data_IF_071040194817
#
_entry.id   IF_071040194817
#
_cell.length_a   1.000
_cell.length_b   1.000
_cell.length_c   1.000
_cell.angle_alpha   90.00
_cell.angle_beta   90.00
_cell.angle_gamma   90.00
#
_symmetry.space_group_name_H-M   'P 1'
#
loop_
_entity.id
_entity.type
_entity.pdbx_description
1 polymer ?
#
# COMPACT_ATOMS: atom_id res chain seq x y z
N UNK A 1 19.59 21.26 -12.18
CA UNK A 1 18.23 20.89 -12.85
C UNK A 1 17.41 21.46 -11.64
N UNK A 2 16.24 21.75 -12.44
CA UNK A 2 15.30 22.55 -11.83
C UNK A 2 14.12 21.71 -11.18
N UNK A 3 13.79 22.22 -9.79
CA UNK A 3 13.20 21.12 -9.00
C UNK A 3 12.08 20.70 -9.24
N UNK A 4 11.39 21.07 -10.40
CA UNK A 4 10.25 21.08 -10.27
C UNK A 4 9.73 19.47 -10.99
N UNK A 5 10.89 18.75 -11.82
CA UNK A 5 10.86 18.05 -12.58
C UNK A 5 10.56 16.60 -11.48
N UNK A 6 11.43 16.71 -10.96
CA UNK A 6 11.59 15.72 -9.96
C UNK A 6 10.59 15.72 -9.12
N UNK A 7 9.92 16.81 -8.53
CA UNK A 7 8.60 17.21 -7.76
C UNK A 7 7.50 16.55 -8.12
N UNK A 8 7.66 17.08 -9.41
CA UNK A 8 6.59 16.29 -10.34
C UNK A 8 6.52 14.79 -10.61
N UNK A 9 7.13 14.74 -11.18
CA UNK A 9 7.50 12.88 -11.05
C UNK A 9 6.74 12.61 -9.68
N UNK A 10 7.70 13.25 -8.55
CA UNK A 10 6.89 11.77 -7.50
C UNK A 10 6.29 12.33 -7.00
N UNK A 11 5.56 13.20 -7.04
CA UNK A 11 3.84 13.41 -6.97
C UNK A 11 3.24 12.33 -7.37
N UNK A 12 3.45 12.71 -9.02
CA UNK A 12 2.75 11.57 -10.07
C UNK A 12 2.60 10.16 -9.57
N UNK A 13 4.30 9.94 -9.20
CA UNK A 13 4.60 8.32 -8.85
C UNK A 13 3.68 8.09 -7.63
N UNK A 14 3.48 9.00 -6.79
CA UNK A 14 2.87 8.88 -4.85
C UNK A 14 1.48 8.56 -5.33
N UNK A 15 1.00 9.65 -6.22
CA UNK A 15 -0.85 9.61 -6.56
C UNK A 15 -0.85 8.21 -7.21
N UNK A 16 -0.21 7.37 -8.39
CA UNK A 16 -0.24 6.69 -8.70
C UNK A 16 -0.01 5.16 -8.30
N UNK A 17 1.12 4.79 -6.90
CA UNK A 17 0.78 3.94 -5.71
C UNK A 17 -0.24 4.31 -5.04
N UNK A 18 -0.97 5.48 -4.24
CA UNK A 18 -2.23 5.26 -3.60
C UNK A 18 -3.27 4.44 -4.60
N UNK A 19 -3.65 5.24 -5.97
CA UNK A 19 -4.63 4.58 -6.46
C UNK A 19 -4.34 3.22 -6.86
N UNK A 20 -2.78 2.29 -7.11
CA UNK A 20 -2.41 0.68 -7.12
C UNK A 20 -3.42 0.62 -5.52
N UNK A 21 -3.17 1.11 -4.02
CA UNK A 21 -3.55 0.43 -2.71
C UNK A 21 -4.79 0.94 -2.81
N UNK A 22 -5.49 1.83 -3.80
CA UNK A 22 -6.86 1.97 -3.59
C UNK A 22 -7.78 0.66 -4.51
N UNK A 23 -7.04 0.47 -5.62
CA UNK A 23 -7.69 0.15 -6.57
C UNK A 23 -7.51 -1.62 -7.03
N UNK A 24 -6.45 -2.22 -5.67
CA UNK A 24 -6.14 -3.46 -6.57
C UNK A 24 -6.48 -4.39 -5.10
N UNK A 25 -6.87 -5.60 -5.77
CA UNK A 25 -7.89 -6.80 -4.79
C UNK A 25 -6.67 -7.69 -4.20
N UNK A 26 -5.79 -7.99 -4.99
CA UNK A 26 -4.23 -8.66 -5.04
C UNK A 26 -3.61 -8.31 -3.69
N UNK A 27 -3.03 -8.91 -2.97
CA UNK A 27 -2.15 -8.23 -1.67
C UNK A 27 -0.62 -8.34 -2.04
N UNK A 28 -0.51 -8.73 -3.36
CA UNK A 28 0.92 -8.48 -4.04
C UNK A 28 0.76 -7.23 -4.90
N UNK A 29 0.01 -7.06 -5.40
CA UNK A 29 -0.18 -5.53 -5.98
C UNK A 29 -0.24 -4.30 -5.28
N UNK A 30 -0.82 -4.84 -3.68
CA UNK A 30 -1.20 -3.88 -2.82
C UNK A 30 0.26 -3.21 -2.14
N UNK A 31 0.65 -4.32 -2.13
CA UNK A 31 2.64 -4.19 -1.81
C UNK A 31 3.11 -3.74 -2.58
N UNK A 32 3.48 -3.76 -4.02
CA UNK A 32 4.02 -3.31 -4.81
C UNK A 32 3.64 -1.72 -4.84
N UNK A 33 2.10 -1.36 -4.78
CA UNK A 33 1.84 0.19 -4.78
C UNK A 33 2.53 0.96 -3.73
N UNK A 34 2.75 0.07 -2.46
CA UNK A 34 2.83 1.02 -1.20
C UNK A 34 4.94 1.39 -1.46
N UNK A 35 5.63 0.33 -2.15
CA UNK A 35 6.81 0.35 -2.89
C UNK A 35 7.45 1.10 -3.59
N UNK A 36 5.98 1.53 -4.24
CA UNK A 36 5.81 2.69 -5.18
C UNK A 36 5.60 4.66 -4.64
N UNK A 37 4.81 4.32 -4.04
CA UNK A 37 4.90 5.27 -3.04
C UNK A 37 6.23 6.02 -2.07
N UNK A 38 6.58 4.72 -1.36
CA UNK A 38 7.92 5.17 -0.39
C UNK A 38 9.17 5.00 -1.38
N UNK A 39 9.16 4.60 -3.13
CA UNK A 39 10.36 5.57 -4.05
C UNK A 39 9.81 6.81 -4.17
N UNK A 40 8.73 7.09 -4.54
CA UNK A 40 8.09 8.34 -4.70
C UNK A 40 8.97 9.68 -3.71
N UNK A 41 8.79 9.67 -2.20
CA UNK A 41 9.26 9.74 -1.08
C UNK A 41 10.50 10.24 -1.14
N UNK A 42 10.77 8.99 -1.46
CA UNK A 42 12.88 8.81 -1.38
C UNK A 42 13.40 9.59 -2.86
N UNK A 43 12.46 9.87 -3.83
CA UNK A 43 12.62 11.04 -5.11
C UNK A 43 12.73 12.08 -4.42
N UNK A 44 11.84 12.60 -3.95
CA UNK A 44 11.54 13.37 -3.31
C UNK A 44 12.79 14.32 -2.28
N UNK A 45 13.10 13.17 -1.35
CA UNK A 45 14.02 13.51 -0.36
C UNK A 45 15.48 13.68 -0.88
N UNK A 46 15.93 13.13 -2.12
CA UNK A 46 16.79 13.38 -2.64
C UNK A 46 17.48 14.75 -3.50
N UNK A 47 16.12 14.95 -4.41
CA UNK A 47 15.66 16.29 -4.80
C UNK A 47 15.77 17.15 -4.12
N UNK A 48 15.15 17.47 -3.11
CA UNK A 48 15.11 18.74 -2.06
C UNK A 48 16.59 18.47 -1.49
N UNK A 49 17.42 17.60 -1.02
CA UNK A 49 18.75 17.26 -0.77
C UNK A 49 19.45 18.49 -1.73
N UNK A 50 19.60 18.16 -3.10
CA UNK A 50 20.85 18.58 -3.82
C UNK A 50 20.12 19.83 -4.58
N UNK A 51 18.46 20.25 -4.17
CA UNK A 51 18.03 21.63 -4.39
C UNK A 51 18.71 22.40 -3.48
N UNK A 52 18.35 22.22 -2.25
CA UNK A 52 18.93 22.86 -1.18
C UNK A 52 20.73 22.92 -0.53
N UNK A 53 21.37 22.00 -1.16
CA UNK A 53 22.28 21.87 -1.28
C UNK A 53 22.84 21.97 0.03
N UNK A 54 22.41 20.67 0.85
CA UNK A 54 22.44 20.65 2.04
C UNK A 54 24.08 20.03 1.76
N UNK A 55 24.64 20.51 3.06
CA UNK A 55 26.33 20.01 3.34
C UNK A 55 26.36 18.75 4.50
N UNK A 56 25.24 18.21 4.89
CA UNK A 56 25.09 17.49 5.60
C UNK A 56 24.72 15.97 4.75
N UNK A 57 23.99 16.53 3.93
CA UNK A 57 23.42 15.22 2.96
C UNK A 57 22.32 14.71 3.26
N UNK A 58 21.41 15.04 4.63
CA UNK A 58 20.72 14.61 5.40
C UNK A 58 19.32 13.80 4.13
N UNK A 59 19.10 14.32 3.57
CA UNK A 59 18.35 13.84 2.56
C UNK A 59 18.62 12.74 2.05
N UNK A 60 19.90 12.48 1.75
CA UNK A 60 20.06 11.28 0.76
C UNK A 60 20.71 10.66 2.06
N UNK A 61 21.08 10.80 3.10
CA UNK A 61 21.29 9.83 4.24
C UNK A 61 19.74 9.40 4.71
N UNK A 62 18.97 10.05 5.04
CA UNK A 62 17.40 9.61 5.29
C UNK A 62 17.08 8.43 4.19
N UNK A 63 17.32 8.85 2.64
CA UNK A 63 16.57 7.95 1.61
C UNK A 63 17.28 6.75 1.70
N UNK A 64 18.34 6.27 2.20
CA UNK A 64 19.51 4.97 2.20
C UNK A 64 19.01 4.34 3.45
N UNK A 65 18.25 4.97 4.49
CA UNK A 65 17.62 4.07 5.50
C UNK A 65 16.10 3.82 5.28
N UNK A 66 15.55 4.90 4.49
CA UNK A 66 14.18 3.95 3.80
C UNK A 66 14.06 3.03 2.62
N UNK A 67 15.47 3.36 1.85
CA UNK A 67 15.37 1.94 1.40
C UNK A 67 15.52 0.29 2.03
N UNK A 68 16.62 0.74 2.88
CA UNK A 68 16.66 -0.21 3.78
C UNK A 68 15.68 -0.87 4.88
N UNK A 69 14.54 -0.10 4.79
CA UNK A 69 13.59 -0.09 5.51
C UNK A 69 12.66 -0.48 4.86
N UNK A 70 12.25 -0.46 3.36
CA UNK A 70 11.68 -1.12 2.58
C UNK A 70 11.70 -2.30 1.97
N UNK A 71 13.06 -2.95 2.19
CA UNK A 71 13.17 -4.52 1.84
C UNK A 71 13.42 -4.87 2.91
N UNK A 72 13.09 -4.44 4.50
CA UNK A 72 12.75 -5.07 5.54
C UNK A 72 11.21 -5.71 5.08
N UNK A 73 10.28 -4.73 4.99
CA UNK A 73 9.16 -4.43 4.86
C UNK A 73 8.44 -5.30 3.71
N UNK A 74 9.21 -5.21 2.46
CA UNK A 74 8.93 -6.45 1.92
C UNK A 74 9.27 -8.02 1.77
N UNK A 75 10.27 -7.96 2.51
CA UNK A 75 10.52 -9.74 3.28
C UNK A 75 9.29 -9.92 3.69
N UNK A 76 8.76 -8.95 4.97
CA UNK A 76 7.82 -9.50 5.84
C UNK A 76 6.63 -9.46 5.41
N UNK A 77 6.14 -8.60 4.59
CA UNK A 77 4.97 -7.94 3.81
C UNK A 77 4.93 -9.62 2.74
N UNK A 78 5.72 -9.90 2.29
CA UNK A 78 5.58 -11.64 1.25
C UNK A 78 5.59 -12.46 1.69
N UNK A 79 6.24 -12.68 3.44
CA UNK A 79 6.25 -13.60 4.42
C UNK A 79 4.80 -14.00 4.99
N UNK A 80 4.20 -12.87 5.27
CA UNK A 80 2.94 -12.83 5.95
C UNK A 80 1.53 -13.20 4.35
N UNK A 81 1.59 -12.76 3.01
CA UNK A 81 1.02 -13.12 2.10
C UNK A 81 1.05 -14.56 1.35
N UNK A 82 2.21 -15.25 1.57
CA UNK A 82 2.37 -16.48 0.88
C UNK A 82 1.90 -17.49 2.89
N UNK A 83 2.10 -17.19 3.81
CA UNK A 83 1.16 -17.70 5.29
C UNK A 83 -0.07 -17.71 4.95
N UNK A 84 -0.90 -16.47 4.50
CA UNK A 84 -1.90 -16.22 3.93
C UNK A 84 -2.58 -17.03 3.22
N UNK A 85 -1.63 -17.00 1.55
CA UNK A 85 -2.02 -17.71 -0.01
C UNK A 85 -2.25 -19.15 0.50
N UNK A 86 -0.53 -19.77 1.89
CA UNK A 86 -0.82 -21.44 1.77
C UNK A 86 -1.85 -21.66 2.66
N UNK A 87 -2.52 -20.96 3.61
CA UNK A 87 -4.07 -21.14 4.47
C UNK A 87 -5.12 -21.07 3.96
N UNK A 88 -5.30 -20.03 2.86
CA UNK A 88 -6.98 -20.03 2.11
C UNK A 88 -6.90 -20.21 0.84
N UNK A 89 -5.61 -20.64 -0.23
CA UNK A 89 -5.04 -20.52 -1.59
C UNK A 89 -5.84 -19.20 -2.57
N UNK A 90 -6.04 -18.10 -1.48
CA UNK A 90 -5.77 -16.88 -2.39
C UNK A 90 -5.54 -15.51 -1.68
N UNK A 91 -4.59 -14.92 -2.47
CA UNK A 91 -4.20 -13.45 -2.00
C UNK A 91 -4.95 -12.69 -2.58
N UNK A 92 -6.64 -12.84 -2.80
CA UNK A 92 -7.01 -11.32 -2.95
C UNK A 92 -7.96 -10.96 -1.01
N UNK A 93 -7.41 -9.95 -1.04
CA UNK A 93 -7.84 -8.90 -0.04
C UNK A 93 -9.60 -8.76 0.72
N UNK A 94 -10.19 -8.99 -0.30
CA UNK A 94 -11.37 -8.51 -0.56
C UNK A 94 -12.49 -9.84 0.49
N UNK A 95 -11.34 -11.04 0.11
CA UNK A 95 -12.25 -12.59 0.55
C UNK A 95 -11.15 -12.64 1.99
N UNK A 96 -10.51 -11.70 2.16
CA UNK A 96 -10.12 -12.23 3.79
C UNK A 96 -10.80 -11.39 5.23
N UNK A 97 -12.25 -11.95 5.13
CA UNK A 97 -13.37 -11.33 6.01
C UNK A 97 -13.34 -12.01 7.13
N UNK A 98 -13.10 -12.88 7.68
CA UNK A 98 -13.26 -13.54 8.58
C UNK A 98 -13.39 -13.02 10.15
N UNK A 99 -12.96 -12.07 10.62
CA UNK A 99 -12.57 -11.41 11.55
C UNK A 99 -13.92 -10.11 11.43
N UNK A 100 -14.61 -9.74 10.48
CA UNK A 100 -15.50 -9.23 10.58
C UNK A 100 -16.80 -9.18 11.66
N UNK A 101 -17.02 -8.24 12.06
CA UNK A 101 -18.38 -9.11 12.88
C UNK A 101 -19.28 -9.23 11.87
N UNK A 102 -20.03 -9.75 12.14
CA UNK A 102 -20.92 -10.68 11.46
C UNK A 102 -22.28 -10.08 11.56
N UNK A 103 -23.31 -9.13 11.01
CA UNK A 103 -24.39 -8.72 11.02
C UNK A 103 -25.21 -9.44 12.21
N UNK A 104 -25.25 -8.97 13.08
CA UNK A 104 -26.30 -10.16 13.97
C UNK A 104 -27.92 -9.69 13.69
N UNK A 105 -28.50 -10.91 14.45
CA UNK A 105 -29.78 -10.61 14.23
C UNK A 105 -30.64 -9.24 14.43
N UNK A 106 -29.68 -7.97 14.84
CA UNK A 106 -30.44 -6.92 15.10
C UNK A 106 -29.40 -5.84 13.85
N UNK A 107 -28.83 -6.05 12.88
CA UNK A 107 -28.63 -5.69 11.74
C UNK A 107 -29.57 -4.80 11.12
N UNK A 108 -29.67 -3.54 10.99
CA UNK A 108 -30.87 -2.81 9.83
C UNK A 108 -30.68 -2.75 8.57
N UNK A 109 -29.42 -3.43 8.07
CA UNK A 109 -29.28 -3.30 6.46
C UNK A 109 -29.03 -5.20 6.29
N UNK A 110 -29.33 -5.81 7.16
CA UNK A 110 -29.49 -7.71 6.58
C UNK A 110 -30.58 -7.47 5.44
N UNK A 111 -29.65 -8.03 4.62
CA UNK A 111 -30.88 -8.35 3.23
C UNK A 111 -32.25 -9.53 4.07
N UNK A 112 -33.06 -9.03 3.46
CA UNK A 112 -34.77 -9.61 3.44
C UNK A 112 -34.58 -11.22 2.76
N UNK A 113 -33.49 -11.79 2.98
CA UNK A 113 -33.79 -13.28 2.31
C UNK A 113 -34.03 -14.21 2.88
N UNK A 114 -35.54 -14.57 3.36
CA UNK A 114 -36.42 -15.53 3.78
C UNK A 114 -37.81 -15.30 3.95
N UNK A 115 -38.08 -14.75 2.84
CA UNK A 115 -39.81 -15.13 2.95
C UNK A 115 -40.66 -15.09 1.60
N UNK A 116 -39.49 -16.39 0.80
CA UNK A 116 -39.80 -16.16 -0.42
C UNK A 116 -40.02 -17.89 -0.62
N UNK A 117 -39.59 -18.67 0.35
CA UNK A 117 -39.95 -20.17 0.56
C UNK A 117 -40.67 -20.73 1.06
N UNK A 118 -41.88 -20.30 1.05
CA UNK A 118 -43.07 -20.17 1.81
C UNK A 118 -44.40 -19.67 1.44
N UNK A 119 -44.72 -19.30 0.42
CA UNK A 119 -46.17 -18.98 -0.23
C UNK A 119 -46.48 -20.02 -0.91
#
# INVERSE_FOLDING_TARGET
MHLIYPAALAVLLFCTGVYGVLARRNAILVLMSVELMLNAVNLNLVAFDVWLRDTLHGGQALTLFTIAIAAAEIGIGLAIVLAVYRNRGTSDIDKLRDTAEGSGPDDPAAPAQKAEAAA
#
